data_IF_408131157162
#
_entry.id   IF_408131157162
#
_cell.length_a   1.000
_cell.length_b   1.000
_cell.length_c   1.000
_cell.angle_alpha   90.00
_cell.angle_beta   90.00
_cell.angle_gamma   90.00
#
_symmetry.space_group_name_H-M   'P 1'
#
loop_
_entity.id
_entity.type
_entity.pdbx_description
1 polymer ?
#
# COMPACT_ATOMS: atom_id res chain seq x y z
N UNK A 1 13.38 23.67 -68.41
CA UNK A 1 12.69 24.13 -66.60
C UNK A 1 12.16 22.78 -65.89
N UNK A 2 13.62 22.25 -65.24
CA UNK A 2 13.44 21.32 -64.29
C UNK A 2 12.69 21.23 -63.05
N UNK A 3 11.48 20.73 -62.94
CA UNK A 3 11.10 20.71 -61.63
C UNK A 3 11.99 19.41 -60.73
N UNK A 4 12.76 19.89 -59.87
CA UNK A 4 13.61 19.17 -59.00
C UNK A 4 12.50 18.14 -57.82
N UNK A 5 12.60 17.03 -58.22
CA UNK A 5 11.70 16.20 -57.27
C UNK A 5 12.19 16.04 -56.07
N UNK A 6 11.70 16.82 -54.75
CA UNK A 6 12.45 16.86 -53.82
C UNK A 6 11.61 15.73 -53.01
N UNK A 7 12.77 14.79 -52.84
CA UNK A 7 12.14 13.48 -52.30
C UNK A 7 11.79 13.43 -51.15
N UNK A 8 10.57 12.99 -50.33
CA UNK A 8 9.64 13.62 -49.07
C UNK A 8 10.94 12.91 -47.85
N UNK A 9 11.20 13.71 -46.98
CA UNK A 9 12.07 13.84 -45.68
C UNK A 9 11.05 12.44 -44.98
N UNK A 10 11.54 11.44 -45.10
CA UNK A 10 11.20 10.26 -44.02
C UNK A 10 11.57 11.00 -42.83
N UNK A 11 10.44 11.65 -42.79
CA UNK A 11 10.41 11.62 -40.84
C UNK A 11 10.55 10.45 -40.61
N UNK A 12 11.26 9.52 -39.64
CA UNK A 12 11.46 8.61 -39.35
C UNK A 12 10.76 9.32 -38.09
N UNK A 13 9.60 9.08 -37.94
CA UNK A 13 8.98 8.92 -36.05
C UNK A 13 10.23 8.04 -35.52
N UNK A 14 10.89 9.02 -34.60
CA UNK A 14 11.31 8.25 -33.56
C UNK A 14 10.38 7.91 -32.26
N UNK A 15 10.01 6.53 -32.40
CA UNK A 15 8.54 6.35 -31.72
C UNK A 15 9.69 6.27 -30.71
N UNK A 16 9.03 7.05 -29.74
CA UNK A 16 9.91 6.94 -28.37
C UNK A 16 9.17 5.49 -28.03
N UNK A 17 10.13 4.38 -27.93
CA UNK A 17 9.92 3.11 -27.16
C UNK A 17 9.82 3.44 -25.65
N UNK A 18 8.03 4.10 -25.53
CA UNK A 18 7.72 4.13 -24.41
C UNK A 18 7.63 2.79 -23.48
N UNK A 19 8.40 2.49 -22.73
CA UNK A 19 7.81 1.14 -22.12
C UNK A 19 7.05 1.15 -21.42
N UNK A 20 5.95 -0.29 -22.12
CA UNK A 20 4.55 -0.38 -21.42
C UNK A 20 4.01 -0.40 -20.21
N UNK A 21 2.58 0.37 -20.03
CA UNK A 21 2.53 0.14 -18.62
C UNK A 21 2.00 -1.27 -18.05
N UNK A 22 3.08 -1.46 -17.24
CA UNK A 22 2.85 -2.78 -16.74
C UNK A 22 2.64 -2.93 -15.40
N UNK A 23 1.82 -3.91 -14.72
CA UNK A 23 1.72 -4.32 -13.00
C UNK A 23 2.29 -5.27 -12.98
N UNK A 24 3.05 -4.63 -11.89
CA UNK A 24 4.21 -5.52 -10.76
C UNK A 24 3.85 -5.70 -9.67
N UNK A 25 4.50 -6.54 -9.09
CA UNK A 25 4.40 -6.86 -7.49
C UNK A 25 5.93 -7.02 -6.89
N UNK A 26 5.85 -6.59 -5.80
CA UNK A 26 7.62 -6.22 -5.40
C UNK A 26 6.55 -6.80 -3.72
N UNK A 27 8.09 -8.03 -3.59
CA UNK A 27 7.83 -8.36 -1.67
C UNK A 27 9.04 -7.60 -1.24
N UNK A 28 8.54 -7.00 -0.47
CA UNK A 28 9.83 -6.73 1.06
C UNK A 28 9.53 -6.81 2.54
N UNK A 29 10.38 -6.63 3.39
CA UNK A 29 10.07 -6.32 4.12
C UNK A 29 9.54 -4.94 4.90
N UNK A 30 8.53 -4.54 5.47
CA UNK A 30 8.53 -3.45 6.02
C UNK A 30 9.59 -2.48 7.25
N UNK A 31 9.78 -1.49 6.83
CA UNK A 31 11.15 -1.00 7.58
C UNK A 31 10.75 0.31 8.24
N UNK A 32 9.60 1.46 7.41
CA UNK A 32 8.40 2.21 7.99
C UNK A 32 7.48 2.16 7.20
N UNK A 33 6.07 2.68 8.24
CA UNK A 33 4.91 2.91 7.70
C UNK A 33 4.04 4.24 8.29
N UNK A 34 3.65 4.91 7.23
CA UNK A 34 3.16 6.24 7.62
C UNK A 34 1.81 6.36 6.55
N UNK A 35 0.82 7.30 7.18
CA UNK A 35 -0.18 7.52 6.15
C UNK A 35 -0.22 7.76 4.93
N UNK A 36 1.45 8.24 4.47
CA UNK A 36 1.57 8.66 2.99
C UNK A 36 2.54 7.89 2.50
N UNK A 37 3.63 7.15 3.11
CA UNK A 37 4.80 6.59 2.44
C UNK A 37 4.80 5.06 3.45
N UNK A 38 4.75 4.03 2.77
CA UNK A 38 5.91 3.09 2.54
C UNK A 38 6.84 2.63 2.54
N UNK A 39 7.98 2.71 3.50
CA UNK A 39 9.41 2.43 3.02
C UNK A 39 9.37 0.48 3.32
N UNK A 40 9.87 -0.01 2.59
CA UNK A 40 10.51 -1.62 2.41
C UNK A 40 11.81 -1.75 2.21
N UNK A 41 12.21 -2.48 2.86
CA UNK A 41 13.35 -3.25 2.30
C UNK A 41 13.30 -4.81 1.39
N UNK A 42 13.65 -4.94 -0.23
CA UNK A 42 13.29 -5.70 -0.80
C UNK A 42 14.02 -6.72 -0.10
N UNK A 43 13.84 -8.55 -1.00
CA UNK A 43 14.48 -9.61 -0.49
C UNK A 43 15.90 -8.98 -1.10
N UNK A 44 16.55 -8.22 -1.85
CA UNK A 44 18.48 -8.05 -2.42
C UNK A 44 18.77 -7.24 -1.59
N UNK A 45 18.08 -6.58 -0.60
CA UNK A 45 18.38 -5.63 0.25
C UNK A 45 18.72 -4.15 0.26
N UNK A 46 17.71 -3.83 -0.67
CA UNK A 46 17.44 -2.75 -1.60
C UNK A 46 16.67 -1.68 -0.87
N UNK A 47 16.51 -0.77 -0.40
CA UNK A 47 15.24 0.25 -0.07
C UNK A 47 14.49 0.95 -0.79
N UNK A 48 13.03 0.79 -1.18
CA UNK A 48 12.51 1.14 -2.17
C UNK A 48 11.04 1.97 -1.30
N UNK A 49 10.73 3.25 -1.46
CA UNK A 49 9.68 4.13 -1.21
C UNK A 49 8.56 4.10 -1.92
N UNK A 50 7.46 3.71 -1.60
CA UNK A 50 6.10 4.07 -2.28
C UNK A 50 5.01 4.79 -1.27
N UNK A 51 4.78 5.57 -2.86
CA UNK A 51 3.60 6.43 -2.06
C UNK A 51 2.07 5.42 -1.91
N UNK A 52 1.25 5.72 -0.55
CA UNK A 52 0.65 4.61 -0.06
C UNK A 52 -1.06 5.75 0.15
N UNK A 53 -0.89 6.91 0.03
CA UNK A 53 -1.93 8.07 0.35
C UNK A 53 -3.24 7.31 -0.63
N UNK A 54 -3.97 6.98 -0.08
CA UNK A 54 -5.51 6.74 -1.00
C UNK A 54 -5.20 4.73 -1.13
N UNK A 55 -4.14 4.28 -1.23
CA UNK A 55 -4.40 3.28 -1.60
C UNK A 55 -4.78 1.95 -0.55
N UNK A 56 -5.50 1.16 -1.44
CA UNK A 56 -5.88 0.01 -0.61
C UNK A 56 -5.00 -0.83 0.09
N UNK A 57 -5.04 -0.85 1.13
CA UNK A 57 -4.08 -1.97 2.39
C UNK A 57 -4.81 -2.73 3.28
N UNK A 58 -4.58 -3.72 3.20
CA UNK A 58 -4.94 -5.48 3.64
C UNK A 58 -3.83 -6.08 4.51
N UNK A 59 -3.71 -6.04 5.80
CA UNK A 59 -2.31 -6.66 6.55
C UNK A 59 -3.16 -7.99 7.73
N UNK A 60 -3.50 -8.96 7.09
CA UNK A 60 -4.10 -10.05 8.14
C UNK A 60 -3.49 -10.20 9.42
N UNK A 61 -2.02 -9.95 9.51
CA UNK A 61 -1.44 -10.08 10.76
C UNK A 61 -0.93 -8.77 11.14
N UNK A 62 -1.28 -7.92 11.08
CA UNK A 62 -1.38 -6.31 11.45
C UNK A 62 -0.09 -6.06 10.64
N UNK A 63 0.56 -4.51 11.39
CA UNK A 63 1.32 -3.70 10.83
C UNK A 63 2.76 -3.72 11.81
N UNK A 64 3.81 -4.22 11.79
CA UNK A 64 5.00 -4.63 11.82
C UNK A 64 6.02 -4.19 10.94
N UNK A 65 7.27 -3.46 11.55
CA UNK A 65 8.72 -3.49 11.29
C UNK A 65 8.75 -4.80 11.01
N UNK A 66 9.74 -5.21 9.69
CA UNK A 66 10.57 -6.48 9.75
C UNK A 66 8.99 -7.26 8.94
N UNK A 67 8.10 -7.08 8.84
CA UNK A 67 7.03 -7.84 8.21
C UNK A 67 7.14 -7.81 7.21
N UNK A 68 7.09 -9.00 6.42
CA UNK A 68 6.62 -9.26 4.89
C UNK A 68 5.35 -8.46 4.38
N UNK A 69 5.17 -7.72 3.19
CA UNK A 69 4.35 -7.04 2.17
C UNK A 69 4.68 -7.38 0.53
N UNK A 70 3.25 -7.18 -0.10
CA UNK A 70 3.51 -7.20 -1.37
C UNK A 70 2.67 -6.04 -1.76
N UNK A 71 3.81 -4.86 -2.64
CA UNK A 71 3.07 -3.95 -3.21
C UNK A 71 2.98 -4.70 -4.75
N UNK A 72 1.81 -4.13 -4.73
CA UNK A 72 0.98 -4.39 -6.17
C UNK A 72 1.09 -2.86 -7.18
N UNK A 73 1.49 -2.61 -7.89
CA UNK A 73 1.96 -1.12 -8.76
C UNK A 73 1.79 -1.25 -9.95
N UNK A 74 1.67 -0.09 -10.72
CA UNK A 74 2.09 -0.13 -12.31
C UNK A 74 2.76 0.67 -12.53
N UNK A 75 3.27 0.55 -13.50
CA UNK A 75 4.61 1.47 -14.01
C UNK A 75 5.36 1.12 -15.27
N UNK A 76 6.46 1.38 -15.74
CA UNK A 76 6.98 1.68 -17.22
C UNK A 76 8.17 1.12 -16.82
N UNK A 77 8.79 0.00 -17.21
CA UNK A 77 9.66 -0.79 -17.28
C UNK A 77 10.51 -1.35 -18.15
N UNK A 78 12.16 -0.54 -18.14
CA UNK A 78 12.94 -1.00 -19.83
C UNK A 78 13.72 -2.13 -19.37
N UNK A 79 13.54 -2.89 -18.11
CA UNK A 79 14.11 -3.76 -17.85
C UNK A 79 13.23 -4.80 -16.56
N UNK A 80 13.35 -5.75 -16.78
CA UNK A 80 13.39 -6.33 -14.59
C UNK A 80 13.70 -6.04 -13.72
N UNK A 81 15.30 -6.08 -14.43
CA UNK A 81 16.65 -5.88 -13.26
C UNK A 81 16.14 -4.49 -12.29
N UNK A 82 15.24 -3.75 -13.10
CA UNK A 82 15.28 -2.21 -12.40
C UNK A 82 13.86 -2.36 -11.45
N UNK A 83 13.18 -3.25 -10.94
CA UNK A 83 12.46 -3.47 -10.30
C UNK A 83 12.52 -3.28 -8.97
N UNK A 84 14.22 -3.86 -8.37
CA UNK A 84 14.87 -4.16 -7.88
C UNK A 84 16.22 -2.93 -7.22
N UNK A 85 16.42 -2.06 -7.85
CA UNK A 85 17.42 -1.28 -8.12
C UNK A 85 16.72 0.14 -7.09
N UNK A 86 18.26 0.63 -6.47
CA UNK A 86 17.63 1.91 -6.07
C UNK A 86 17.18 3.13 -6.53
N UNK A 87 17.45 3.18 -7.86
CA UNK A 87 16.85 4.22 -8.91
C UNK A 87 14.94 4.04 -9.52
N UNK A 88 14.64 3.26 -8.51
CA UNK A 88 13.01 2.86 -8.25
C UNK A 88 12.16 3.70 -7.55
N UNK A 89 12.71 4.35 -7.26
CA UNK A 89 12.25 5.83 -6.31
C UNK A 89 11.87 7.21 -7.27
N UNK A 90 10.34 6.45 -8.19
CA UNK A 90 9.70 7.05 -8.42
C UNK A 90 9.47 6.74 -9.94
N UNK A 91 9.45 5.48 -10.66
CA UNK A 91 9.84 4.89 -11.76
C UNK A 91 7.88 4.49 -11.97
N UNK A 92 7.60 4.30 -10.79
CA UNK A 92 5.74 3.59 -10.54
C UNK A 92 5.18 4.92 -11.04
N UNK A 93 4.06 4.48 -12.27
CA UNK A 93 2.93 5.44 -12.26
C UNK A 93 1.69 5.81 -10.57
N UNK A 94 1.28 4.31 -10.65
CA UNK A 94 0.45 3.93 -9.73
C UNK A 94 0.70 3.23 -8.55
N UNK A 95 0.53 3.25 -7.46
CA UNK A 95 0.26 1.77 -6.22
C UNK A 95 -0.69 1.58 -6.47
N UNK A 96 -0.95 0.34 -6.29
CA UNK A 96 -2.52 -0.47 -6.67
C UNK A 96 -3.16 -1.16 -5.30
N UNK A 97 -2.28 -1.61 -4.33
CA UNK A 97 -2.83 -2.25 -3.29
C UNK A 97 -1.08 -2.44 -2.59
N UNK A 98 -1.24 -2.33 -0.97
CA UNK A 98 -0.23 -3.51 -0.33
C UNK A 98 -0.90 -4.36 0.66
N UNK A 99 -0.23 -5.17 0.91
CA UNK A 99 -1.07 -6.46 1.37
C UNK A 99 0.31 -7.31 2.19
N UNK A 100 0.01 -8.00 3.55
CA UNK A 100 0.84 -9.45 3.86
C UNK A 100 0.28 -10.34 3.43
N UNK A 101 -0.26 -10.29 2.30
CA UNK A 101 -1.35 -11.61 1.91
C UNK A 101 -0.19 -11.61 0.55
N UNK A 102 0.30 -13.19 -0.01
CA UNK A 102 0.61 -12.80 -1.66
C UNK A 102 -0.42 -13.24 -2.46
N UNK A 103 -0.29 -11.57 -3.31
CA UNK A 103 -1.72 -12.08 -4.16
C UNK A 103 -2.28 -13.14 -5.53
N UNK A 104 -1.17 -13.86 -5.20
CA UNK A 104 -1.15 -15.15 -6.37
C UNK A 104 -1.65 -16.21 -5.17
N UNK A 105 -1.75 -15.95 -4.27
CA UNK A 105 -2.26 -17.33 -3.23
C UNK A 105 -3.81 -16.53 -2.32
N UNK A 106 -4.13 -15.92 -3.31
CA UNK A 106 -5.27 -15.14 -2.17
C UNK A 106 -6.71 -16.01 -2.46
N UNK A 107 -7.03 -17.17 -2.27
CA UNK A 107 -8.45 -16.99 -2.34
C UNK A 107 -9.32 -16.31 -1.85
N UNK A 108 -10.32 -15.88 -2.80
CA UNK A 108 -11.11 -14.57 -2.13
C UNK A 108 -11.51 -15.12 -0.69
N UNK A 109 -11.86 -13.90 0.30
CA UNK A 109 -12.15 -14.02 1.54
C UNK A 109 -13.50 -14.24 1.57
N UNK A 110 -13.86 -15.37 1.58
CA UNK A 110 -15.21 -16.23 2.28
C UNK A 110 -14.98 -15.80 4.10
N UNK A 111 -15.27 -15.23 4.79
CA UNK A 111 -15.63 -15.68 5.70
C UNK A 111 -16.28 -16.76 6.74
N UNK A 112 -15.01 -17.83 7.15
CA UNK A 112 -15.56 -18.78 7.84
C UNK A 112 -15.76 -18.24 9.10
N UNK A 113 -17.19 -18.80 9.73
CA UNK A 113 -17.13 -18.60 11.03
C UNK A 113 -16.37 -19.59 11.77
N UNK A 114 -15.28 -18.84 12.70
CA UNK A 114 -14.49 -19.73 13.29
C UNK A 114 -15.53 -19.26 14.92
N UNK A 115 -16.44 -20.72 15.66
CA UNK A 115 -17.04 -20.75 16.89
C UNK A 115 -15.82 -20.79 17.73
N UNK A 116 -15.57 -19.98 18.55
CA UNK A 116 -15.01 -19.01 19.55
C UNK A 116 -16.29 -18.38 20.70
N UNK A 117 -16.58 -18.70 21.88
CA UNK A 117 -17.59 -17.92 22.43
C UNK A 117 -17.36 -17.03 22.61
N UNK A 118 -17.71 -16.14 21.90
CA UNK A 118 -18.09 -14.34 21.74
C UNK A 118 -17.54 -13.89 23.39
N UNK A 119 -16.37 -12.93 23.21
CA UNK A 119 -16.70 -11.73 24.15
C UNK A 119 -17.48 -10.80 23.63
N UNK A 120 -17.95 -9.72 23.96
CA UNK A 120 -19.41 -9.28 23.38
C UNK A 120 -18.28 -8.09 22.61
N UNK A 121 -18.09 -8.17 22.07
CA UNK A 121 -17.53 -7.65 20.66
C UNK A 121 -18.22 -6.19 20.60
N UNK A 122 -17.54 -4.95 21.07
CA UNK A 122 -17.45 -3.55 20.75
C UNK A 122 -17.47 -2.55 19.39
N UNK A 123 -17.92 -1.82 19.04
CA UNK A 123 -17.18 -0.99 17.57
C UNK A 123 -16.94 0.21 17.84
N UNK A 124 -16.24 1.02 17.83
CA UNK A 124 -15.62 2.29 18.04
C UNK A 124 -15.56 2.89 16.58
N UNK A 125 -16.20 4.24 16.32
CA UNK A 125 -15.30 5.05 15.12
C UNK A 125 -14.74 5.78 15.57
N UNK A 126 -14.02 6.35 14.89
CA UNK A 126 -12.92 7.13 14.99
C UNK A 126 -12.32 7.92 13.84
N UNK A 127 -12.22 8.89 14.22
CA UNK A 127 -10.98 9.96 12.87
C UNK A 127 -9.64 9.60 13.57
N UNK A 128 -8.98 9.31 12.12
CA UNK A 128 -7.21 9.29 11.99
C UNK A 128 -6.62 10.23 12.58
N UNK A 129 -5.94 10.69 13.59
CA UNK A 129 -5.25 11.58 13.68
C UNK A 129 -3.45 11.11 13.10
N UNK A 130 -2.66 9.87 13.21
CA UNK A 130 -1.23 10.24 12.89
C UNK A 130 -1.49 8.14 12.42
N UNK A 131 -0.50 7.73 11.97
CA UNK A 131 -0.48 6.28 12.01
C UNK A 131 1.19 6.52 11.66
N UNK A 132 1.69 5.55 11.97
CA UNK A 132 3.10 5.02 12.68
C UNK A 132 3.43 3.34 12.49
N UNK A 133 3.98 2.87 12.36
CA UNK A 133 4.57 1.32 11.89
C UNK A 133 3.73 0.37 12.95
N UNK A 134 3.95 0.65 14.06
CA UNK A 134 3.26 -0.30 15.01
C UNK A 134 1.26 0.28 15.78
N UNK A 135 1.57 1.58 15.42
CA UNK A 135 0.19 2.26 16.16
C UNK A 135 -0.84 3.04 15.13
N UNK A 136 -1.56 3.31 15.72
CA UNK A 136 -2.42 4.25 15.16
C UNK A 136 -2.80 5.07 15.82
N UNK A 137 -3.12 6.67 15.67
CA UNK A 137 -3.99 7.45 16.73
C UNK A 137 -4.82 7.91 16.50
N UNK A 138 -5.81 8.00 16.75
CA UNK A 138 -7.39 8.21 16.29
C UNK A 138 -8.14 9.02 17.68
N UNK A 139 -8.80 9.50 17.47
CA UNK A 139 -10.44 10.62 17.89
C UNK A 139 -11.34 9.64 18.26
N UNK A 140 -12.01 8.89 18.83
CA UNK A 140 -13.07 8.45 19.24
C UNK A 140 -14.39 9.75 19.02
N UNK A 141 -15.36 9.30 17.85
CA UNK A 141 -16.65 10.66 18.20
C UNK A 141 -17.30 10.42 19.30
N UNK A 142 -16.80 9.60 20.38
CA UNK A 142 -17.56 9.43 21.88
C UNK A 142 -16.87 10.40 22.63
N UNK A 143 -15.88 10.45 22.51
CA UNK A 143 -14.84 10.98 23.57
C UNK A 143 -13.91 12.21 23.35
N UNK A 144 -13.79 12.80 22.21
CA UNK A 144 -12.79 13.40 21.03
C UNK A 144 -11.48 13.74 22.36
N UNK A 145 -11.17 12.76 22.97
CA UNK A 145 -9.35 12.40 23.16
C UNK A 145 -8.90 11.53 22.40
N UNK A 146 -7.30 11.79 22.22
CA UNK A 146 -6.87 11.20 21.17
C UNK A 146 -6.48 9.46 22.33
N UNK A 147 -6.32 8.54 21.24
CA UNK A 147 -6.11 7.02 21.75
C UNK A 147 -5.46 6.84 20.67
N UNK A 148 -4.10 6.13 21.62
CA UNK A 148 -3.53 5.25 20.50
C UNK A 148 -3.86 3.61 20.46
N UNK A 149 -3.64 3.08 19.19
CA UNK A 149 -4.36 1.42 19.18
C UNK A 149 -3.17 0.92 18.42
N UNK A 150 -2.75 0.02 19.42
CA UNK A 150 -1.43 -1.02 18.66
C UNK A 150 -2.46 -1.64 17.47
N UNK A 151 -1.54 -2.26 16.08
CA UNK A 151 -2.07 -2.38 14.86
C UNK A 151 -0.74 -3.55 14.59
N UNK A 152 -0.16 -3.84 15.50
CA UNK A 152 1.09 -4.60 14.85
C UNK A 152 0.85 -6.33 15.05
N UNK A 153 -0.63 -6.91 15.87
CA UNK A 153 -1.12 -8.04 16.09
C UNK A 153 -2.03 -8.26 15.29
N UNK A 154 -3.17 -7.29 15.02
CA UNK A 154 -4.35 -7.79 14.49
C UNK A 154 -4.66 -7.14 13.02
N UNK A 155 -5.87 -7.76 12.59
CA UNK A 155 -6.09 -7.41 11.20
C UNK A 155 -6.05 -5.98 11.12
N UNK A 156 -6.11 -5.71 9.75
CA UNK A 156 -6.01 -3.68 9.68
C UNK A 156 -6.33 -3.87 8.30
N UNK A 157 -7.68 -3.31 7.70
CA UNK A 157 -7.90 -3.07 6.68
C UNK A 157 -8.42 -1.70 6.09
N UNK A 158 -7.72 -1.08 4.46
CA UNK A 158 -7.71 0.36 4.92
C UNK A 158 -8.34 0.40 3.09
N UNK A 159 -9.86 0.72 3.00
CA UNK A 159 -9.54 0.71 1.90
C UNK A 159 -9.93 2.03 0.92
N UNK A 160 -9.73 2.79 1.02
CA UNK A 160 -9.02 4.49 0.59
C UNK A 160 -8.17 5.00 1.54
N UNK A 161 -6.93 3.84 1.94
CA UNK A 161 -5.71 4.48 2.75
C UNK A 161 -5.61 4.87 4.04
N UNK A 162 -4.70 5.57 5.32
CA UNK A 162 -4.69 5.96 6.16
C UNK A 162 -4.52 7.19 6.38
N UNK A 163 -5.26 7.78 5.32
CA UNK A 163 -4.61 9.60 5.68
C UNK A 163 -5.37 10.00 7.05
N UNK A 164 -4.64 10.98 7.38
CA UNK A 164 -5.05 11.86 8.39
C UNK A 164 -6.12 11.90 8.29
N UNK A 165 -7.38 12.32 9.19
CA UNK A 165 -8.90 12.81 9.02
C UNK A 165 -10.20 11.85 8.61
N UNK A 166 -9.64 10.79 7.92
CA UNK A 166 -10.42 9.65 7.47
C UNK A 166 -10.69 9.01 8.88
N UNK A 167 -12.01 7.95 8.69
CA UNK A 167 -12.40 7.17 9.83
C UNK A 167 -12.46 6.12 9.30
N UNK A 168 -12.44 5.28 10.61
CA UNK A 168 -12.02 3.95 10.79
C UNK A 168 -13.02 3.19 11.60
N UNK A 169 -13.20 2.18 11.93
CA UNK A 169 -13.75 1.28 12.52
C UNK A 169 -13.07 0.46 13.57
N UNK A 170 -13.26 0.53 14.73
CA UNK A 170 -12.32 -0.25 15.49
C UNK A 170 -13.12 -1.26 16.06
N UNK A 171 -12.96 -2.47 16.17
CA UNK A 171 -13.63 -3.67 16.69
C UNK A 171 -12.52 -4.42 17.86
N UNK A 172 -13.09 -4.03 19.20
CA UNK A 172 -12.62 -4.49 20.35
C UNK A 172 -13.21 -5.12 21.14
N UNK A 173 -12.34 -6.01 22.03
CA UNK A 173 -13.39 -6.53 23.19
C UNK A 173 -12.72 -6.40 24.84
N UNK A 174 -13.71 -5.88 25.43
CA UNK A 174 -13.37 -5.43 26.56
C UNK A 174 -14.02 -4.15 27.18
N UNK A 175 -13.58 -3.39 28.22
CA UNK A 175 -14.17 -2.53 28.39
C UNK A 175 -12.95 -1.45 27.94
N UNK A 176 -13.56 -0.29 27.54
CA UNK A 176 -13.00 0.84 27.54
C UNK A 176 -12.40 2.09 28.00
N UNK A 177 -11.77 1.91 28.70
CA UNK A 177 -11.46 3.18 29.78
C UNK A 177 -10.06 4.12 29.14
N UNK A 178 -11.15 5.40 28.63
CA UNK A 178 -10.56 6.19 27.86
C UNK A 178 -10.58 7.64 28.85
#
# INVERSE_FOLDING_TARGET
TDISTISPIKVTDQYHNEAPLEDRTLKGKIKRLTANALVMVTEKGNTVTFPVTGVKQYYKKGIKAGRWVYVHFRGKFISSSQIDTKQYNGSFTKVISVSDVDPLKVPDPTPTPSPEPKKKEQHLRARIVSVSTNTITVIPQTTNTELTVPISSVPVYFKGGMAPGSYVNITYTGNFNG
#
